data_IF_252571003557
#
_entry.id   IF_252571003557
#
_cell.length_a   1.000
_cell.length_b   1.000
_cell.length_c   1.000
_cell.angle_alpha   90.00
_cell.angle_beta   90.00
_cell.angle_gamma   90.00
#
_symmetry.space_group_name_H-M   'P 1'
#
loop_
_entity.id
_entity.type
_entity.pdbx_description
1 polymer ?
#
# COMPACT_ATOMS: atom_id res chain seq x y z
N UNK A 1 -7.84 3.89 16.31
CA UNK A 1 -8.50 4.46 15.83
C UNK A 1 -7.67 6.01 15.65
N UNK A 2 -8.05 6.42 13.72
CA UNK A 2 -7.26 7.81 13.67
C UNK A 2 -8.20 8.72 14.18
N UNK A 3 -7.77 9.45 14.71
CA UNK A 3 -8.33 11.12 14.88
C UNK A 3 -9.02 11.78 13.43
N UNK A 4 -9.47 12.64 13.84
CA UNK A 4 -9.48 13.54 12.54
C UNK A 4 -8.57 14.66 11.82
N UNK A 5 -7.75 14.96 12.89
CA UNK A 5 -6.30 14.72 12.54
C UNK A 5 -5.68 14.83 11.31
N UNK A 6 -6.03 13.29 11.37
CA UNK A 6 -4.69 12.46 10.65
C UNK A 6 -5.68 12.06 9.45
N UNK A 7 -6.21 13.11 9.01
CA UNK A 7 -7.04 12.90 7.58
C UNK A 7 -6.11 13.22 6.55
N UNK A 8 -4.87 13.61 6.40
CA UNK A 8 -3.62 13.88 5.74
C UNK A 8 -2.08 14.11 6.43
N UNK A 9 -1.38 13.12 6.08
CA UNK A 9 0.08 12.94 6.31
C UNK A 9 1.06 13.24 5.03
N UNK A 10 2.55 13.37 5.64
CA UNK A 10 3.03 13.39 4.48
C UNK A 10 3.91 12.38 4.98
N UNK A 11 4.43 11.12 3.74
CA UNK A 11 5.70 10.44 4.14
C UNK A 11 6.22 9.80 3.12
N UNK A 12 7.22 10.22 2.94
CA UNK A 12 8.37 10.07 1.71
C UNK A 12 7.69 11.10 0.62
N UNK A 13 7.29 11.97 0.74
CA UNK A 13 6.66 12.59 -0.10
C UNK A 13 5.38 12.56 -1.04
N UNK A 14 4.77 11.03 0.12
CA UNK A 14 3.42 10.47 -0.46
C UNK A 14 2.41 11.18 0.62
N UNK A 15 1.19 11.82 -0.25
CA UNK A 15 0.41 12.14 0.70
C UNK A 15 -0.78 11.19 1.41
N UNK A 16 -0.72 10.93 2.94
CA UNK A 16 -1.47 9.70 3.37
C UNK A 16 -2.60 10.02 4.25
N UNK A 17 -3.80 9.83 3.21
CA UNK A 17 -4.85 10.84 3.44
C UNK A 17 -5.75 9.90 5.11
N UNK A 18 -5.61 8.66 5.24
CA UNK A 18 -5.86 7.91 6.42
C UNK A 18 -7.30 7.35 5.83
N UNK A 19 -7.51 7.15 4.69
CA UNK A 19 -8.60 6.31 4.43
C UNK A 19 -8.63 5.25 4.01
N UNK A 20 -9.38 4.14 4.17
CA UNK A 20 -8.61 2.66 4.39
C UNK A 20 -9.55 2.20 2.77
N UNK A 21 -8.93 1.90 1.71
CA UNK A 21 -9.48 1.51 0.39
C UNK A 21 -10.40 0.16 0.82
N UNK A 22 -9.06 -0.65 1.23
CA UNK A 22 -9.79 -2.49 1.35
C UNK A 22 -8.75 -2.77 2.33
N UNK A 23 -8.94 -3.95 2.74
CA UNK A 23 -7.52 -4.51 3.22
C UNK A 23 -7.19 -5.81 2.34
N UNK A 24 -5.84 -6.06 2.54
CA UNK A 24 -4.83 -7.26 2.27
C UNK A 24 -4.06 -8.10 3.14
N UNK A 25 -4.02 -9.44 2.52
CA UNK A 25 -3.20 -10.58 3.35
C UNK A 25 -2.02 -10.69 2.86
N UNK A 26 -0.87 -10.36 4.25
CA UNK A 26 0.46 -10.92 3.94
C UNK A 26 0.49 -12.18 3.63
N UNK A 27 1.02 -12.48 2.16
CA UNK A 27 1.27 -14.36 1.81
C UNK A 27 2.70 -14.62 1.25
N UNK A 28 3.58 -13.63 1.48
CA UNK A 28 4.87 -13.99 1.97
C UNK A 28 5.83 -12.59 2.52
N UNK A 29 6.81 -13.30 3.20
CA UNK A 29 7.33 -12.72 3.76
C UNK A 29 8.93 -13.33 3.60
N UNK A 30 10.28 -12.18 2.65
CA UNK A 30 11.32 -13.16 2.66
C UNK A 30 12.34 -12.27 3.75
N UNK A 31 13.29 -12.30 3.68
CA UNK A 31 14.60 -12.00 4.44
C UNK A 31 15.39 -11.99 2.75
N UNK A 32 15.79 -10.81 2.59
CA UNK A 32 16.99 -10.66 1.73
C UNK A 32 18.06 -9.77 1.93
N UNK A 33 18.86 -10.38 2.68
CA UNK A 33 20.34 -9.75 3.10
C UNK A 33 19.81 -8.17 3.74
N UNK A 34 19.62 -8.40 4.66
CA UNK A 34 18.75 -6.78 5.57
C UNK A 34 17.80 -6.49 5.84
N UNK A 35 17.11 -6.93 4.13
CA UNK A 35 16.04 -6.30 4.20
C UNK A 35 15.08 -7.54 4.11
N UNK A 36 13.77 -6.69 4.17
CA UNK A 36 12.49 -7.88 3.81
C UNK A 36 11.42 -7.53 2.70
N UNK A 37 11.34 -8.14 2.11
CA UNK A 37 10.50 -8.56 1.07
C UNK A 37 8.86 -8.76 1.48
N UNK A 38 8.06 -8.24 1.87
CA UNK A 38 6.37 -8.35 2.20
C UNK A 38 5.45 -8.82 0.90
N UNK A 39 4.60 -9.92 0.63
CA UNK A 39 3.96 -9.52 -0.37
C UNK A 39 2.65 -9.96 -0.18
N UNK A 40 1.59 -9.00 -0.21
CA UNK A 40 0.42 -8.81 0.15
C UNK A 40 -0.77 -9.13 -1.21
N UNK A 41 -1.96 -9.63 -0.39
CA UNK A 41 -2.77 -9.75 -2.06
C UNK A 41 -4.24 -9.01 -1.49
N UNK A 42 -4.42 -8.34 -2.50
CA UNK A 42 -6.11 -8.20 -2.36
C UNK A 42 -7.10 -8.56 -3.16
N UNK A 43 -8.11 -8.29 -3.18
CA UNK A 43 -9.09 -8.30 -4.05
C UNK A 43 -9.12 -7.71 -5.21
N UNK A 44 -8.65 -8.23 -6.07
CA UNK A 44 -9.14 -6.98 -7.50
C UNK A 44 -9.88 -6.81 -7.78
N UNK A 45 -10.47 -5.79 -8.37
CA UNK A 45 -11.62 -5.58 -9.30
C UNK A 45 -11.51 -4.60 -10.30
N UNK A 46 -11.85 -5.59 -11.12
CA UNK A 46 -11.63 -4.56 -12.53
C UNK A 46 -12.03 -3.09 -12.80
N UNK A 47 -13.45 -3.01 -12.44
CA UNK A 47 -13.91 -1.69 -12.36
C UNK A 47 -13.72 -0.86 -11.77
N UNK A 48 -13.36 -1.30 -10.22
CA UNK A 48 -12.80 -0.40 -9.30
C UNK A 48 -10.62 0.26 -9.52
N UNK A 49 -10.13 -1.00 -10.25
CA UNK A 49 -8.93 -0.67 -11.15
C UNK A 49 -8.58 0.61 -12.05
N UNK A 50 -9.68 0.63 -12.74
CA UNK A 50 -10.32 1.69 -13.58
C UNK A 50 -9.99 3.33 -13.04
N UNK A 51 -10.27 2.64 -11.75
CA UNK A 51 -10.76 4.12 -11.01
C UNK A 51 -9.58 4.40 -9.57
N UNK A 52 -8.70 3.62 -10.23
CA UNK A 52 -7.22 4.29 -9.20
C UNK A 52 -7.00 2.93 -8.29
N UNK A 53 -8.08 1.97 -8.48
CA UNK A 53 -7.57 0.94 -6.84
C UNK A 53 -7.05 -0.15 -6.95
N UNK A 54 -5.63 -0.21 -7.42
CA UNK A 54 -4.50 -0.66 -8.31
C UNK A 54 -3.60 -0.21 -7.88
N UNK A 55 -2.12 -0.95 -7.71
CA UNK A 55 -0.90 -0.82 -7.47
C UNK A 55 -0.25 -0.88 -8.90
N UNK A 56 0.65 -0.26 -8.69
CA UNK A 56 1.83 0.32 -9.80
C UNK A 56 3.08 0.26 -9.82
N UNK A 57 4.15 -0.62 -10.27
CA UNK A 57 5.27 -0.77 -10.22
C UNK A 57 6.16 0.76 -9.58
N UNK A 58 6.78 1.16 -8.66
CA UNK A 58 7.56 2.26 -8.36
C UNK A 58 6.70 3.34 -7.96
N UNK A 59 4.83 2.73 -7.90
CA UNK A 59 3.73 3.82 -7.17
C UNK A 59 4.10 3.54 -5.55
N UNK A 60 3.25 4.00 -5.36
CA UNK A 60 3.17 3.75 -3.71
C UNK A 60 2.14 3.52 -3.60
N UNK A 61 1.45 2.76 -1.89
CA UNK A 61 0.66 2.34 -1.58
C UNK A 61 1.12 2.30 0.06
N UNK A 62 0.17 2.77 0.71
CA UNK A 62 0.07 2.66 2.16
C UNK A 62 -0.76 1.55 2.87
N UNK A 63 0.63 0.93 3.95
CA UNK A 63 -0.24 -0.54 4.50
C UNK A 63 -0.18 0.06 5.97
N UNK A 64 -0.97 -0.15 6.93
CA UNK A 64 -1.07 0.24 7.78
C UNK A 64 -0.80 1.62 8.33
N UNK A 65 -0.92 2.14 7.23
CA UNK A 65 -0.59 3.38 7.77
C UNK A 65 0.94 4.35 7.22
N UNK A 66 1.67 3.46 6.54
CA UNK A 66 3.10 3.54 6.23
C UNK A 66 3.34 3.47 5.15
N UNK A 67 3.96 4.16 4.43
CA UNK A 67 3.78 4.65 3.04
C UNK A 67 4.63 3.82 2.15
N UNK A 68 4.53 2.88 1.18
CA UNK A 68 5.83 2.34 0.43
C UNK A 68 5.85 2.66 -0.90
N UNK A 69 6.68 2.12 -1.23
CA UNK A 69 7.16 1.55 -2.61
C UNK A 69 6.74 0.36 -3.02
N UNK A 70 5.79 0.10 -4.73
CA UNK A 70 5.25 -1.21 -4.72
C UNK A 70 6.34 -1.40 -5.58
N UNK A 71 6.58 -2.46 -5.90
CA UNK A 71 7.62 -3.36 -6.37
C UNK A 71 7.25 -4.73 -6.81
N UNK A 72 7.26 -5.04 -7.97
CA UNK A 72 6.42 -6.61 -8.75
C UNK A 72 5.13 -6.46 -8.61
N UNK A 73 4.24 -6.02 -8.76
CA UNK A 73 2.79 -5.95 -8.91
C UNK A 73 2.02 -6.61 -10.03
N UNK A 74 1.17 -7.57 -9.49
CA UNK A 74 0.39 -8.43 -10.25
C UNK A 74 -0.95 -7.69 -9.93
N UNK A 75 -2.11 -8.41 -10.91
CA UNK A 75 -3.55 -7.68 -10.83
C UNK A 75 -4.22 -7.26 -8.92
N UNK A 76 -3.52 -8.19 -8.17
CA UNK A 76 -3.91 -8.60 -7.31
C UNK A 76 -2.97 -8.92 -5.94
N UNK A 77 -1.86 -8.76 -6.26
CA UNK A 77 -0.43 -8.75 -5.25
C UNK A 77 0.69 -7.62 -5.62
N UNK A 78 0.80 -7.15 -4.77
CA UNK A 78 2.21 -6.53 -4.75
C UNK A 78 3.35 -6.57 -3.52
N UNK A 79 4.61 -6.14 -3.69
CA UNK A 79 5.70 -6.56 -2.64
C UNK A 79 5.71 -5.08 -2.53
N UNK A 80 6.54 -5.19 -0.83
CA UNK A 80 7.21 -3.70 -0.86
C UNK A 80 8.67 -4.43 -0.15
N UNK A 81 9.46 -3.27 -0.43
CA UNK A 81 11.14 -3.75 -0.19
C UNK A 81 10.76 -2.63 1.27
N UNK A 82 11.13 -3.26 2.55
CA UNK A 82 10.99 -3.34 4.07
C UNK A 82 12.97 -3.38 4.57
N UNK A 83 13.40 -1.79 4.63
CA UNK A 83 14.57 -1.78 5.19
C UNK A 83 14.76 -1.96 6.43
N UNK A 84 15.76 -2.27 7.08
CA UNK A 84 15.76 -2.35 8.57
C UNK A 84 15.17 -1.16 9.68
N UNK A 85 15.54 -0.39 8.98
CA UNK A 85 14.81 0.77 9.76
C UNK A 85 13.23 0.68 10.05
N UNK A 86 12.81 0.76 8.63
CA UNK A 86 11.48 0.85 8.81
C UNK A 86 10.52 -0.34 9.57
N UNK A 87 11.28 -1.68 9.40
CA UNK A 87 10.86 -2.67 10.08
C UNK A 87 10.48 -2.51 11.38
N UNK A 88 11.88 -1.68 12.09
CA UNK A 88 12.11 -1.77 13.11
C UNK A 88 11.15 -0.48 14.55
N UNK A 89 11.35 0.18 12.92
CA UNK A 89 10.05 1.61 13.68
C UNK A 89 8.72 1.85 13.37
N UNK A 90 7.97 0.73 12.38
CA UNK A 90 6.83 0.14 12.33
C UNK A 90 6.42 -1.23 12.86
N UNK A 91 4.96 -0.48 12.49
CA UNK A 91 4.16 -2.55 12.97
C UNK A 91 4.58 -3.43 12.19
N UNK A 92 5.86 -2.67 10.93
CA UNK A 92 5.92 -4.08 10.26
C UNK A 92 6.78 -5.50 10.78
N UNK A 93 7.56 -5.45 11.91
CA UNK A 93 7.88 -6.56 12.77
C UNK A 93 7.08 -7.34 13.04
N UNK A 94 5.98 -7.33 12.83
CA UNK A 94 4.50 -7.71 13.74
C UNK A 94 4.08 -8.67 12.85
N UNK A 95 4.05 -8.08 11.49
CA UNK A 95 3.42 -9.19 10.83
C UNK A 95 3.94 -10.87 10.08
N UNK A 96 3.48 -11.44 9.80
CA UNK A 96 3.70 -12.76 9.75
C UNK A 96 2.36 -13.01 8.31
N UNK A 97 3.05 -14.22 7.61
CA UNK A 97 1.85 -14.18 6.40
C UNK A 97 0.69 -15.34 6.84
N UNK A 98 -0.32 -14.57 6.43
CA UNK A 98 -2.28 -14.69 6.70
C UNK A 98 -2.12 -13.06 7.75
N UNK A 99 -1.36 -12.39 8.20
CA UNK A 99 -1.55 -11.20 8.57
C UNK A 99 -2.67 -10.30 8.13
N UNK A 100 -3.34 -9.69 8.10
CA UNK A 100 -4.53 -8.31 7.40
C UNK A 100 -4.59 -7.05 7.78
N UNK A 101 -3.94 -6.60 6.78
CA UNK A 101 -3.80 -5.37 6.73
C UNK A 101 -4.73 -3.91 6.20
N UNK A 102 -4.50 -3.06 6.63
CA UNK A 102 -5.15 -2.02 6.03
C UNK A 102 -4.80 -1.68 4.98
N UNK A 103 -5.58 -1.59 3.38
CA UNK A 103 -4.59 -0.74 2.39
C UNK A 103 -5.88 0.48 1.90
N UNK A 104 -4.43 1.48 1.18
CA UNK A 104 -4.84 2.28 0.86
C UNK A 104 -4.20 2.38 -0.42
N UNK A 105 -4.48 3.17 -1.35
CA UNK A 105 -3.77 3.20 -3.04
C UNK A 105 -3.36 4.83 -2.80
N UNK A 106 -2.67 4.87 -3.82
CA UNK A 106 -2.23 6.69 -4.42
C UNK A 106 -3.45 7.26 -4.74
N UNK A 107 -3.35 8.14 -3.98
CA UNK A 107 -4.45 8.91 -4.31
C UNK A 107 -4.28 9.79 -6.04
N UNK A 108 -2.95 9.86 -6.12
CA UNK A 108 -2.24 10.67 -7.61
C UNK A 108 -3.13 9.23 -9.13
N UNK A 109 -3.32 8.28 -8.59
CA UNK A 109 -3.71 7.04 -9.43
C UNK A 109 -5.29 7.82 -9.53
N UNK A 110 -5.89 7.53 -8.52
CA UNK A 110 -7.50 7.54 -8.09
C UNK A 110 -7.96 9.12 -9.00
N UNK A 111 -7.06 9.81 -8.93
CA UNK A 111 -7.65 11.26 -9.33
C UNK A 111 -7.08 11.36 -10.97
N UNK A 112 -6.44 10.95 -11.35
CA UNK A 112 -5.89 10.95 -12.87
C UNK A 112 -6.77 10.01 -13.83
N UNK A 113 -7.67 8.84 -12.69
CA UNK A 113 -8.54 7.54 -13.53
C UNK A 113 -9.58 8.93 -13.16
N UNK A 114 -9.96 9.56 -12.56
CA UNK A 114 -11.45 10.46 -12.36
C UNK A 114 -11.10 11.77 -13.58
N UNK A 115 -10.07 12.46 -13.96
CA UNK A 115 -9.67 13.30 -14.75
C UNK A 115 -10.07 12.69 -16.81
N UNK A 116 -9.86 11.13 -16.28
CA UNK A 116 -9.51 10.96 -17.56
C UNK A 116 -11.45 10.46 -18.02
N UNK A 117 -12.12 9.86 -17.14
CA UNK A 117 -13.36 9.90 -17.31
C UNK A 117 -14.33 11.26 -18.08
N UNK A 118 -13.61 12.65 -18.09
CA UNK A 118 -14.01 13.79 -18.77
C UNK A 118 -13.44 13.89 -19.86
N UNK A 119 -12.64 13.33 -20.64
CA UNK A 119 -11.81 13.50 -21.75
C UNK A 119 -13.17 13.75 -22.78
#
# INVERSE_FOLDING_TARGET
SRGLGDVYKRQDGHIVQGHVDQTATCVDIKDAEGSYYFTFRYAFDKEMAKRGYITVDKGSVTVNGVSLTVCNPTDDTFQVAIIPYTFEHTNFHTFKVGSVVNLEFDIIGKYISRMIQYK
#
